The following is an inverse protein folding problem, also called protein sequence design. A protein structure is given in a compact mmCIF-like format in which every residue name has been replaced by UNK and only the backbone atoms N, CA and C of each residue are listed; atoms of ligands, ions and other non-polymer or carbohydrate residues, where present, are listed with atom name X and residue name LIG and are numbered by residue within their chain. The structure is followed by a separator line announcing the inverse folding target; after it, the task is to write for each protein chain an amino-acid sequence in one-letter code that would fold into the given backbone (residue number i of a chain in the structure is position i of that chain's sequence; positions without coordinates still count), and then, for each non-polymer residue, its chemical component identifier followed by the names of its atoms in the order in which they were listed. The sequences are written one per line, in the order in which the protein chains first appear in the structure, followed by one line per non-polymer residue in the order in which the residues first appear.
data_IF_457363274986
#
_entry.id   IF_457363274986
#
_cell.length_a   1.000
_cell.length_b   1.000
_cell.length_c   1.000
_cell.angle_alpha   90.00
_cell.angle_beta   90.00
_cell.angle_gamma   90.00
#
_symmetry.space_group_name_H-M   'P 1'
#
loop_
_entity.id
_entity.type
_entity.pdbx_description
1 polymer ?
#
# COMPACT_ATOMS: atom_id res chain seq x y z
N UNK A 1 -19.10 -32.83 -70.45
CA UNK A 1 -19.26 -33.88 -70.74
C UNK A 1 -18.16 -34.71 -70.25
N UNK A 2 -18.63 -35.48 -69.55
CA UNK A 2 -17.99 -36.64 -69.06
C UNK A 2 -17.43 -36.61 -67.49
N UNK A 3 -18.26 -37.47 -66.87
CA UNK A 3 -17.96 -37.76 -65.18
C UNK A 3 -16.81 -38.75 -65.31
N UNK A 4 -16.33 -38.89 -64.25
CA UNK A 4 -15.75 -40.28 -63.61
C UNK A 4 -14.80 -40.24 -62.71
N UNK A 5 -15.42 -39.70 -61.44
CA UNK A 5 -15.45 -41.12 -59.96
C UNK A 5 -13.87 -41.18 -59.62
N UNK A 6 -13.77 -41.07 -58.40
CA UNK A 6 -12.47 -42.13 -58.14
C UNK A 6 -13.68 -41.85 -56.43
N UNK A 7 -14.50 -43.23 -56.19
CA UNK A 7 -14.58 -43.56 -55.15
C UNK A 7 -13.72 -44.73 -54.34
N UNK A 8 -13.32 -44.51 -52.49
CA UNK A 8 -12.97 -45.03 -51.76
C UNK A 8 -13.56 -44.56 -50.54
N UNK A 9 -14.05 -44.55 -49.55
CA UNK A 9 -14.19 -45.33 -48.55
C UNK A 9 -13.22 -45.62 -47.55
N UNK A 10 -12.71 -44.02 -46.96
CA UNK A 10 -12.49 -44.35 -45.16
C UNK A 10 -13.17 -44.26 -44.39
N UNK A 11 -14.43 -44.77 -44.02
CA UNK A 11 -15.37 -44.09 -42.95
C UNK A 11 -14.62 -45.28 -41.99
N UNK A 12 -15.19 -44.54 -40.46
CA UNK A 12 -14.90 -44.85 -39.04
C UNK A 12 -14.69 -44.24 -38.14
N UNK A 13 -15.80 -43.59 -37.45
CA UNK A 13 -15.33 -43.44 -35.71
C UNK A 13 -15.36 -42.07 -35.90
N UNK A 14 -15.99 -40.72 -35.45
CA UNK A 14 -16.10 -40.22 -34.18
C UNK A 14 -15.20 -40.00 -32.98
N UNK A 15 -14.29 -38.76 -32.87
CA UNK A 15 -14.09 -38.77 -31.58
C UNK A 15 -14.58 -37.42 -31.38
N UNK A 16 -15.79 -37.18 -30.58
CA UNK A 16 -16.03 -36.39 -29.96
C UNK A 16 -14.98 -35.89 -28.97
N UNK A 17 -14.43 -35.11 -29.46
CA UNK A 17 -12.90 -34.64 -28.31
C UNK A 17 -13.27 -32.87 -28.11
N UNK A 18 -13.91 -32.85 -27.43
CA UNK A 18 -13.67 -31.43 -26.09
C UNK A 18 -13.26 -30.10 -27.07
N UNK A 19 -13.86 -29.76 -27.76
CA UNK A 19 -14.11 -28.22 -27.05
C UNK A 19 -14.33 -27.74 -25.84
N UNK A 20 -13.07 -27.71 -25.47
CA UNK A 20 -13.19 -27.32 -24.23
C UNK A 20 -12.03 -26.35 -24.10
N UNK A 21 -11.34 -24.92 -24.53
CA UNK A 21 -10.82 -23.99 -24.45
C UNK A 21 -11.16 -23.25 -23.67
N UNK A 22 -10.98 -23.79 -22.37
CA UNK A 22 -10.99 -23.44 -21.07
C UNK A 22 -10.24 -22.18 -20.88
N UNK A 23 -11.12 -21.52 -20.70
CA UNK A 23 -10.63 -19.86 -20.01
C UNK A 23 -9.95 -19.65 -18.56
N UNK A 24 -8.46 -19.97 -19.10
CA UNK A 24 -7.89 -20.32 -17.34
C UNK A 24 -7.00 -19.20 -17.57
N UNK A 25 -7.12 -18.60 -16.38
CA UNK A 25 -6.41 -17.61 -15.52
C UNK A 25 -6.51 -16.44 -15.89
N UNK A 26 -7.18 -15.47 -15.83
CA UNK A 26 -6.50 -14.26 -15.24
C UNK A 26 -7.71 -13.60 -13.89
N UNK A 27 -7.52 -14.27 -13.16
CA UNK A 27 -7.96 -14.06 -11.41
C UNK A 27 -6.54 -13.53 -11.20
N UNK A 28 -5.57 -12.29 -10.94
CA UNK A 28 -5.30 -11.48 -10.30
C UNK A 28 -5.69 -10.67 -9.35
N UNK A 29 -6.30 -11.28 -8.27
CA UNK A 29 -6.51 -10.59 -7.44
C UNK A 29 -5.79 -10.37 -6.33
N UNK A 30 -5.61 -8.56 -6.32
CA UNK A 30 -4.82 -8.08 -5.76
C UNK A 30 -5.08 -8.30 -4.18
N UNK A 31 -4.08 -8.85 -3.93
CA UNK A 31 -4.51 -10.20 -2.37
C UNK A 31 -3.82 -8.89 -1.30
N UNK A 32 -2.78 -7.61 -1.98
CA UNK A 32 -1.95 -7.04 -0.88
C UNK A 32 -3.17 -5.70 0.01
N UNK A 33 -3.79 -5.30 -1.23
CA UNK A 33 -4.90 -4.59 -1.13
C UNK A 33 -6.14 -5.12 0.30
N UNK A 34 -6.79 -6.10 -0.09
CA UNK A 34 -7.74 -6.61 0.37
C UNK A 34 -7.57 -7.07 2.19
N UNK A 35 -6.14 -7.56 2.30
CA UNK A 35 -5.68 -7.83 3.40
C UNK A 35 -5.52 -6.65 4.78
N UNK A 36 -5.28 -5.04 4.13
CA UNK A 36 -4.96 -4.12 4.82
C UNK A 36 -6.67 -4.09 5.20
N UNK A 37 -7.78 -3.70 4.29
CA UNK A 37 -8.89 -3.15 4.30
C UNK A 37 -9.23 -4.18 5.45
N UNK A 38 -9.16 -5.20 5.00
CA UNK A 38 -10.04 -6.37 6.32
C UNK A 38 -9.43 -6.49 7.71
N UNK A 39 -8.41 -6.27 7.68
CA UNK A 39 -7.54 -5.79 8.79
C UNK A 39 -8.30 -4.67 9.83
N UNK A 40 -8.11 -3.65 9.15
CA UNK A 40 -8.72 -2.48 9.86
C UNK A 40 -9.98 -2.63 9.69
N UNK A 41 -11.08 -3.20 8.75
CA UNK A 41 -12.17 -3.29 9.45
C UNK A 41 -12.76 -4.41 10.29
N UNK A 42 -11.95 -5.38 10.26
CA UNK A 42 -11.85 -6.57 11.85
C UNK A 42 -11.75 -5.29 13.45
N UNK A 43 -10.07 -4.57 13.39
CA UNK A 43 -10.04 -3.40 13.99
C UNK A 43 -10.81 -2.41 14.51
N UNK A 44 -12.17 -2.15 13.58
CA UNK A 44 -12.54 -1.01 13.75
C UNK A 44 -14.31 -1.56 13.47
N UNK A 45 -14.85 -2.73 13.52
CA UNK A 45 -16.13 -2.68 13.00
C UNK A 45 -17.33 -1.95 13.11
N UNK A 46 -17.01 -0.66 13.66
CA UNK A 46 -18.23 0.76 13.76
C UNK A 46 -17.77 1.71 12.87
N UNK A 47 -16.47 1.21 11.80
CA UNK A 47 -16.19 2.11 11.02
C UNK A 47 -15.92 1.46 9.22
N UNK A 48 -16.61 2.53 8.18
CA UNK A 48 -16.59 2.46 7.05
C UNK A 48 -15.21 2.53 6.49
N UNK A 49 -14.39 1.65 5.92
CA UNK A 49 -12.77 2.20 4.89
C UNK A 49 -13.24 2.60 4.03
N UNK A 50 -12.91 3.25 2.81
CA UNK A 50 -12.86 3.84 1.35
C UNK A 50 -12.11 3.93 1.25
N UNK A 51 -11.30 2.82 -0.39
CA UNK A 51 -9.73 3.52 -0.32
C UNK A 51 -9.74 4.42 -1.59
N UNK A 52 -8.78 5.44 -1.23
CA UNK A 52 -8.44 6.41 -1.97
C UNK A 52 -6.93 6.26 -2.58
N UNK A 53 -6.53 7.14 -3.60
CA UNK A 53 -5.93 6.87 -4.41
C UNK A 53 -4.95 8.48 -4.80
N UNK A 54 -3.96 8.80 -4.52
CA UNK A 54 -3.33 10.10 -5.17
C UNK A 54 -2.02 9.51 -5.99
N UNK A 55 -2.50 10.04 -7.12
CA UNK A 55 -1.27 10.59 -8.34
C UNK A 55 -0.69 11.71 -8.00
N UNK A 56 0.92 12.04 -8.19
CA UNK A 56 1.56 12.92 -7.37
C UNK A 56 1.79 13.25 -8.90
N UNK A 57 1.03 14.99 -8.75
CA UNK A 57 2.29 15.85 -10.01
C UNK A 57 3.43 16.20 -9.83
N UNK A 58 3.92 16.46 -10.70
CA UNK A 58 5.49 17.17 -11.28
C UNK A 58 5.73 17.89 -9.84
N UNK A 59 5.12 18.63 -9.58
CA UNK A 59 5.08 19.80 -8.48
C UNK A 59 5.31 19.05 -7.15
N UNK A 60 4.37 18.07 -6.98
CA UNK A 60 4.43 17.56 -5.76
C UNK A 60 5.62 16.52 -5.42
N UNK A 61 5.83 15.73 -6.48
CA UNK A 61 6.88 14.80 -6.91
C UNK A 61 8.52 15.67 -6.23
N UNK A 62 8.59 17.13 -6.93
CA UNK A 62 9.77 17.25 -7.02
C UNK A 62 9.15 17.72 -5.52
N UNK A 63 8.74 18.40 -5.23
CA UNK A 63 8.50 18.93 -3.57
C UNK A 63 9.04 17.59 -2.72
N UNK A 64 8.58 16.65 -2.68
CA UNK A 64 8.88 15.45 -1.73
C UNK A 64 10.00 14.79 -2.32
N UNK A 65 10.65 14.91 -3.18
CA UNK A 65 11.85 14.60 -3.89
C UNK A 65 13.21 15.86 -3.06
N UNK A 66 12.81 16.73 -3.04
CA UNK A 66 13.84 17.89 -2.29
C UNK A 66 13.75 18.21 -1.11
N UNK A 67 13.06 17.34 -0.64
CA UNK A 67 12.78 17.27 1.07
C UNK A 67 13.56 16.07 1.50
N UNK A 68 13.13 14.71 0.14
CA UNK A 68 13.96 13.62 0.68
C UNK A 68 14.84 13.01 -0.49
N UNK A 69 15.81 13.62 -0.72
CA UNK A 69 16.64 13.51 -1.73
C UNK A 69 17.16 11.84 -2.30
N UNK A 70 17.52 11.34 -1.01
CA UNK A 70 17.90 9.43 -0.83
C UNK A 70 16.80 8.73 -0.47
N UNK A 71 15.91 9.22 -0.67
CA UNK A 71 14.26 8.65 -0.70
C UNK A 71 13.83 7.81 -1.91
N UNK A 72 13.54 6.49 -2.21
CA UNK A 72 12.51 5.93 -3.01
C UNK A 72 11.57 6.57 -3.23
N UNK A 73 11.41 7.42 -4.28
CA UNK A 73 9.64 8.46 -3.85
C UNK A 73 8.80 7.54 -5.32
N UNK A 74 7.84 7.17 -4.44
CA UNK A 74 6.86 6.83 -5.38
C UNK A 74 5.88 7.93 -6.26
N UNK A 75 5.33 7.62 -7.18
CA UNK A 75 3.88 8.56 -8.19
C UNK A 75 2.60 8.45 -7.46
N UNK A 76 2.44 7.23 -7.42
CA UNK A 76 1.14 7.11 -6.85
C UNK A 76 1.30 5.96 -5.68
N UNK A 77 0.41 6.86 -4.55
CA UNK A 77 -0.10 5.87 -3.16
C UNK A 77 -1.62 5.78 -3.15
N UNK A 78 -2.02 4.97 -2.00
CA UNK A 78 -3.34 4.31 -1.67
C UNK A 78 -3.35 4.57 -0.34
N UNK A 79 -4.43 4.65 0.18
CA UNK A 79 -4.53 5.15 1.59
C UNK A 79 -6.15 5.12 1.79
N UNK A 80 -6.44 4.99 2.83
CA UNK A 80 -8.17 4.64 3.26
C UNK A 80 -8.27 5.73 4.04
N UNK A 81 -9.41 6.43 3.49
CA UNK A 81 -10.37 6.84 3.93
C UNK A 81 -11.40 6.05 5.63
N UNK A 82 -11.41 6.51 6.40
CA UNK A 82 -11.85 6.05 7.16
C UNK A 82 -13.25 7.11 8.07
N UNK A 83 -14.43 6.57 7.86
CA UNK A 83 -15.93 6.83 8.45
C UNK A 83 -16.09 6.22 9.79
N UNK A 84 -15.79 7.17 10.98
CA UNK A 84 -16.51 6.72 11.68
C UNK A 84 -17.58 7.40 12.99
N UNK A 85 -19.14 7.07 12.81
CA UNK A 85 -20.27 7.98 12.47
C UNK A 85 -19.63 9.25 12.14
N UNK A 86 -19.63 10.42 12.69
CA UNK A 86 -19.46 11.68 11.86
C UNK A 86 -18.24 11.87 12.11
N UNK A 87 -17.46 11.20 12.40
CA UNK A 87 -15.49 11.58 12.05
C UNK A 87 -14.90 10.98 10.49
N UNK A 88 -14.22 12.04 10.16
CA UNK A 88 -13.79 11.32 8.96
C UNK A 88 -11.96 11.24 9.19
N UNK A 89 -11.21 10.09 8.94
CA UNK A 89 -9.69 9.85 9.51
C UNK A 89 -8.91 9.99 8.39
N UNK A 90 -7.83 9.22 8.31
CA UNK A 90 -7.03 8.59 6.96
C UNK A 90 -6.22 7.89 7.86
N UNK A 91 -5.94 6.56 7.05
CA UNK A 91 -4.97 5.27 7.31
C UNK A 91 -4.19 5.59 6.09
N UNK A 92 -2.87 5.50 6.13
CA UNK A 92 -2.04 5.09 5.42
C UNK A 92 -1.01 4.07 6.22
N UNK A 93 -0.97 2.76 5.24
CA UNK A 93 0.09 1.69 5.58
C UNK A 93 0.99 1.70 4.46
N UNK A 94 2.35 2.45 5.04
CA UNK A 94 3.38 1.94 4.19
C UNK A 94 4.60 1.55 4.47
N UNK A 95 5.26 0.75 3.31
CA UNK A 95 6.29 0.18 3.31
C UNK A 95 7.33 0.70 2.96
N UNK A 96 9.08 1.46 3.54
CA UNK A 96 10.31 1.70 3.57
C UNK A 96 11.19 0.56 3.61
N UNK A 97 12.40 0.78 2.71
CA UNK A 97 13.60 0.07 3.03
C UNK A 97 14.14 1.03 4.29
N UNK A 98 15.12 0.56 5.46
CA UNK A 98 15.53 1.19 6.64
C UNK A 98 16.78 1.08 5.91
N UNK A 99 17.55 0.06 6.11
CA UNK A 99 19.30 -0.18 5.16
C UNK A 99 18.86 -1.27 4.39
N UNK A 100 18.53 -2.73 4.44
CA UNK A 100 18.50 -3.57 3.44
C UNK A 100 17.07 -4.57 3.63
N UNK A 101 16.47 -4.28 4.38
CA UNK A 101 15.16 -4.86 5.03
C UNK A 101 13.78 -3.73 5.35
N UNK A 102 12.51 -4.28 5.03
CA UNK A 102 11.82 -3.07 5.22
C UNK A 102 11.05 -3.34 6.14
N UNK A 103 10.35 -1.71 6.92
CA UNK A 103 9.31 -1.48 7.59
C UNK A 103 8.41 -1.13 7.39
N UNK A 104 6.84 -1.88 7.97
CA UNK A 104 5.80 -1.56 7.33
C UNK A 104 4.92 -0.23 9.00
N UNK A 105 4.77 0.88 8.04
CA UNK A 105 4.27 1.89 9.33
C UNK A 105 2.63 2.20 8.95
N UNK A 106 1.80 1.84 10.21
CA UNK A 106 0.87 2.35 10.46
C UNK A 106 0.46 3.57 10.64
N UNK A 107 -0.27 4.93 9.99
CA UNK A 107 -0.48 5.86 10.55
C UNK A 107 -1.60 6.63 10.42
N UNK A 108 -2.25 6.76 11.36
CA UNK A 108 -4.44 7.11 11.83
C UNK A 108 -3.59 8.95 11.51
N UNK A 109 -4.15 9.36 10.75
CA UNK A 109 -4.31 11.12 10.54
C UNK A 109 -5.72 11.30 11.36
N UNK A 110 -5.97 12.32 11.87
CA UNK A 110 -7.45 12.75 12.24
C UNK A 110 -6.81 14.79 12.03
N UNK A 111 -7.58 15.20 11.45
CA UNK A 111 -7.75 17.02 10.89
C UNK A 111 -6.09 17.45 11.33
N UNK A 112 -5.90 16.92 10.44
CA UNK A 112 -4.01 16.81 10.05
C UNK A 112 -3.18 16.78 11.46
N UNK A 113 -3.48 15.70 12.11
CA UNK A 113 -2.93 15.48 13.26
C UNK A 113 -2.33 13.87 13.20
N UNK A 114 -1.42 13.69 14.41
CA UNK A 114 -1.16 12.10 14.14
C UNK A 114 -2.06 11.93 15.49
N UNK A 115 -3.29 10.81 15.27
CA UNK A 115 -3.73 10.15 15.91
C UNK A 115 -3.15 9.02 16.83
N UNK A 116 -2.70 7.92 15.83
CA UNK A 116 -2.22 6.95 16.05
C UNK A 116 -0.96 6.47 15.00
N UNK A 117 0.20 5.83 15.61
CA UNK A 117 1.31 5.55 14.96
C UNK A 117 1.98 4.09 15.56
N UNK A 118 1.70 3.40 14.57
CA UNK A 118 2.35 2.20 14.92
C UNK A 118 3.79 1.34 13.61
N UNK A 119 4.39 0.28 14.44
CA UNK A 119 5.07 -0.13 13.15
C UNK A 119 4.66 -1.50 13.25
N UNK A 120 4.21 -2.21 12.05
CA UNK A 120 3.24 -3.51 11.89
C UNK A 120 4.28 -4.18 11.85
N UNK A 121 5.14 -3.81 11.04
CA UNK A 121 6.22 -4.94 10.60
C UNK A 121 7.51 -4.28 10.73
N UNK A 122 8.55 -5.44 11.46
CA UNK A 122 10.08 -4.65 11.30
C UNK A 122 10.72 -6.07 10.91
N UNK A 123 11.56 -5.80 9.48
CA UNK A 123 12.13 -6.73 9.38
C UNK A 123 13.77 -6.58 9.61
N UNK A 124 14.49 -5.46 10.26
CA UNK A 124 15.77 -4.83 10.72
C UNK A 124 15.49 -6.02 11.74
N UNK A 125 17.33 -6.03 12.40
CA UNK A 125 17.39 -6.59 13.98
C UNK A 125 16.94 -5.38 14.91
N UNK A 126 15.98 -6.33 15.82
CA UNK A 126 15.23 -5.70 16.99
C UNK A 126 15.23 -4.47 17.63
N UNK A 127 17.14 -4.33 17.57
CA UNK A 127 17.73 -2.90 18.40
C UNK A 127 17.98 -1.57 17.28
N UNK A 128 17.54 -2.00 15.97
CA UNK A 128 17.14 -0.88 15.09
C UNK A 128 15.89 -0.34 15.53
N UNK A 129 15.06 -1.66 15.75
CA UNK A 129 13.41 -0.53 16.15
C UNK A 129 13.40 0.42 16.82
N UNK A 130 12.69 1.55 16.10
CA UNK A 130 12.71 2.70 17.11
C UNK A 130 11.19 2.48 18.14
N UNK A 131 11.39 2.75 19.22
CA UNK A 131 10.81 2.36 20.33
C UNK A 131 8.87 3.38 20.25
N UNK A 132 8.39 2.65 21.29
CA UNK A 132 7.22 3.21 21.39
C UNK A 132 6.97 4.47 21.64
N UNK A 133 7.74 4.79 23.09
CA UNK A 133 7.99 6.41 23.64
C UNK A 133 8.69 7.07 22.95
N UNK A 134 9.53 6.93 21.73
CA UNK A 134 9.53 8.05 20.77
C UNK A 134 8.62 7.90 19.67
N UNK A 135 7.66 7.15 19.73
CA UNK A 135 7.32 7.06 18.20
C UNK A 135 5.44 8.22 18.92
N UNK A 136 5.37 7.76 20.34
CA UNK A 136 4.12 8.62 20.76
C UNK A 136 4.45 10.28 20.82
N UNK A 137 5.60 10.55 20.59
CA UNK A 137 6.00 12.51 19.94
C UNK A 137 5.57 12.76 19.03
N UNK A 138 5.02 12.22 17.98
CA UNK A 138 4.00 12.57 16.56
C UNK A 138 2.88 12.89 17.12
N UNK A 139 2.55 12.54 17.98
CA UNK A 139 1.00 13.27 18.85
C UNK A 139 0.62 14.51 18.96
N UNK A 140 1.96 14.91 19.16
CA UNK A 140 2.22 16.56 19.83
C UNK A 140 3.51 17.00 18.89
N UNK A 141 3.98 16.93 18.13
CA UNK A 141 5.23 17.13 17.55
C UNK A 141 4.86 17.23 16.05
N UNK A 142 5.78 17.87 15.43
CA UNK A 142 6.03 17.80 13.82
C UNK A 142 7.06 16.48 13.81
N UNK A 143 7.13 16.24 12.41
CA UNK A 143 8.05 15.39 12.29
C UNK A 143 9.72 15.45 12.46
N UNK A 144 9.36 16.81 11.68
CA UNK A 144 10.73 17.80 11.81
C UNK A 144 11.46 17.97 13.47
N UNK A 145 10.56 18.50 14.31
CA UNK A 145 11.43 18.93 15.49
C UNK A 145 11.24 17.57 16.75
N UNK A 146 10.87 16.55 16.04
CA UNK A 146 11.79 15.09 16.66
C UNK A 146 12.95 14.55 16.23
N UNK A 147 13.71 14.81 17.28
CA UNK A 147 15.20 13.99 17.62
C UNK A 147 15.08 12.93 16.84
N UNK A 148 16.24 12.43 16.16
CA UNK A 148 16.96 11.19 15.52
C UNK A 148 16.90 10.24 16.95
N UNK A 149 16.62 9.02 16.68
CA UNK A 149 17.49 7.82 17.88
C UNK A 149 18.78 6.99 17.22
N UNK A 150 19.54 8.01 18.39
CA UNK A 150 20.86 7.47 18.61
C UNK A 150 21.04 5.90 18.44
N UNK A 151 21.63 5.09 17.67
CA UNK A 151 21.58 3.71 17.31
C UNK A 151 20.21 2.94 16.32
N UNK A 152 19.29 3.48 16.27
CA UNK A 152 18.43 3.66 15.11
C UNK A 152 17.92 4.96 13.84
N UNK A 153 19.16 5.51 13.70
CA UNK A 153 19.06 6.97 13.02
C UNK A 153 18.07 6.16 11.53
N UNK A 154 18.67 5.17 10.94
CA UNK A 154 17.77 5.02 9.81
C UNK A 154 16.76 4.93 9.58
N UNK A 155 16.12 4.10 10.95
CA UNK A 155 14.67 3.84 11.15
C UNK A 155 14.24 5.15 11.47
N UNK A 156 14.94 5.74 12.31
CA UNK A 156 14.03 6.77 12.70
C UNK A 156 13.83 8.33 11.68
N UNK A 157 14.58 8.34 10.82
CA UNK A 157 14.49 8.66 9.25
C UNK A 157 13.45 8.26 8.61
N UNK A 158 13.76 7.31 8.50
CA UNK A 158 12.12 6.64 7.64
C UNK A 158 11.00 6.83 8.42
N UNK A 159 10.97 6.47 9.42
CA UNK A 159 9.87 6.95 10.03
C UNK A 159 9.43 8.22 10.04
N UNK A 160 10.10 9.09 10.40
CA UNK A 160 9.63 10.89 10.06
C UNK A 160 9.42 10.97 8.88
N UNK A 161 10.10 10.56 7.59
CA UNK A 161 9.94 10.68 6.19
C UNK A 161 8.26 10.29 5.90
N UNK A 162 7.87 8.84 6.52
CA UNK A 162 6.79 8.26 6.17
C UNK A 162 5.23 8.89 7.01
N UNK A 163 5.81 9.76 8.15
CA UNK A 163 4.71 10.27 9.12
C UNK A 163 4.74 11.88 8.56
N UNK A 164 5.66 12.53 8.04
CA UNK A 164 5.65 13.84 6.95
C UNK A 164 4.84 13.34 5.83
N UNK A 165 4.51 12.20 5.26
CA UNK A 165 4.42 11.71 3.36
C UNK A 165 3.01 11.88 3.84
N UNK A 166 2.47 10.82 5.02
CA UNK A 166 0.47 10.91 5.99
C UNK A 166 0.00 12.26 5.35
N UNK A 167 0.91 13.23 6.14
CA UNK A 167 0.07 14.46 6.59
C UNK A 167 0.45 15.72 5.12
N UNK A 168 1.63 15.21 4.64
CA UNK A 168 1.53 15.96 2.87
C UNK A 168 0.68 15.72 2.45
N UNK A 169 -0.04 14.19 1.81
CA UNK A 169 -1.08 13.77 1.04
C UNK A 169 -2.08 13.83 1.75
N UNK A 170 -2.36 14.15 3.05
CA UNK A 170 -3.95 13.83 3.35
C UNK A 170 -4.00 15.61 3.15
N UNK A 171 -3.18 16.38 3.06
CA UNK A 171 -3.77 17.84 3.31
C UNK A 171 -4.57 18.37 1.40
N UNK A 172 -4.02 17.42 0.97
CA UNK A 172 -4.50 17.75 -0.34
C UNK A 172 -5.84 17.13 -1.10
N UNK A 173 -6.55 16.42 0.29
CA UNK A 173 -7.70 15.99 0.30
C UNK A 173 -9.38 16.95 0.69
N UNK A 174 -8.58 17.98 1.71
CA UNK A 174 -9.49 18.68 2.12
C UNK A 174 -9.50 20.04 1.50
#
# INVERSE_FOLDING_TARGET
MGILRFSNLFNIKAVKGIFLFTVFLFLAKGEAFAGIKETLSKKYPGCSFVEKSKFLTDKEFETIKSKYPTRDIRRFYSFFKRECKNETSYDFVFTDTVRTKNQVLHVHVVKNNIESLAIVKFEEPSEYKVKSNWLSRFKSQKPDSIDIVSGATLSSNSTKFLVWLSLYLQKDII
#
